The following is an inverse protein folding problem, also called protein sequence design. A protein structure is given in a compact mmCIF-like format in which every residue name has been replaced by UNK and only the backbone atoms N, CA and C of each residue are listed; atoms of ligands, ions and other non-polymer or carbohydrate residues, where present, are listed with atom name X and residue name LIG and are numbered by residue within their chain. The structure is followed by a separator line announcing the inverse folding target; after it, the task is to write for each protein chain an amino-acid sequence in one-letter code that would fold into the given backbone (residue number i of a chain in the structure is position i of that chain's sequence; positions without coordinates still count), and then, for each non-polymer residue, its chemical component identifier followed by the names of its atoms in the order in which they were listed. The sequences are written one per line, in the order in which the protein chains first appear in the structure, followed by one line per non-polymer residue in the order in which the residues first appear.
data_IF_500117176073
#
_entry.id   IF_500117176073
#
_cell.length_a   1.000
_cell.length_b   1.000
_cell.length_c   1.000
_cell.angle_alpha   90.00
_cell.angle_beta   90.00
_cell.angle_gamma   90.00
#
_symmetry.space_group_name_H-M   'P 1'
#
loop_
_entity.id
_entity.type
_entity.pdbx_description
1 polymer ?
#
# COMPACT_ATOMS: atom_id res chain seq x y z
N UNK A 1 0.19 32.94 13.16
CA UNK A 1 -0.89 33.67 12.25
C UNK A 1 -1.67 32.36 11.44
N UNK A 2 -2.98 31.96 11.78
CA UNK A 2 -3.56 30.79 11.35
C UNK A 2 -4.05 31.35 10.03
N UNK A 3 -3.98 29.87 9.13
CA UNK A 3 -3.99 30.37 7.32
C UNK A 3 -5.36 30.45 7.10
N UNK A 4 -6.62 31.08 8.34
CA UNK A 4 -7.54 31.28 7.93
C UNK A 4 -8.10 31.86 8.49
N UNK A 5 -9.07 33.01 7.75
CA UNK A 5 -9.74 34.28 7.83
C UNK A 5 -10.92 34.50 8.75
N UNK A 6 -10.17 34.32 10.02
CA UNK A 6 -10.92 34.66 11.62
C UNK A 6 -10.45 35.82 12.72
N UNK A 7 -11.55 36.06 13.06
CA UNK A 7 -10.56 36.99 14.04
C UNK A 7 -9.82 36.54 15.24
N UNK A 8 -8.70 37.73 15.23
CA UNK A 8 -8.08 37.05 16.75
C UNK A 8 -8.55 36.65 17.92
N UNK A 9 -9.81 37.27 18.35
CA UNK A 9 -10.08 36.76 19.49
C UNK A 9 -11.09 35.29 19.20
N UNK A 10 -11.63 34.95 18.21
CA UNK A 10 -12.31 33.78 17.49
C UNK A 10 -11.01 32.28 17.68
N UNK A 11 -9.70 33.03 17.20
CA UNK A 11 -8.75 32.04 17.23
C UNK A 11 -8.43 31.22 18.70
N UNK A 12 -7.90 32.77 19.38
CA UNK A 12 -7.20 32.36 20.68
C UNK A 12 -8.40 31.26 21.36
N UNK A 13 -10.32 31.28 21.46
CA UNK A 13 -11.04 30.35 21.79
C UNK A 13 -10.91 29.10 21.15
N UNK A 14 -10.71 28.81 20.00
CA UNK A 14 -10.01 27.86 19.03
C UNK A 14 -8.86 27.03 19.79
N UNK A 15 -7.63 28.01 20.37
CA UNK A 15 -6.71 27.55 20.33
C UNK A 15 -6.59 26.81 21.96
N UNK A 16 -7.41 27.67 22.94
CA UNK A 16 -7.77 27.58 24.24
C UNK A 16 -8.89 26.14 24.56
N UNK A 17 -9.26 25.67 23.58
CA UNK A 17 -10.42 24.24 23.75
C UNK A 17 -9.81 22.90 23.53
N UNK A 18 -10.05 22.06 24.30
CA UNK A 18 -9.50 21.19 24.70
C UNK A 18 -9.84 20.05 23.30
N UNK A 19 -8.84 20.08 22.40
CA UNK A 19 -9.70 19.43 20.70
C UNK A 19 -8.36 19.02 20.48
N UNK A 20 -8.13 17.78 19.50
CA UNK A 20 -6.78 17.73 18.38
C UNK A 20 -7.11 18.20 17.51
N UNK A 21 -5.84 19.09 17.15
CA UNK A 21 -5.02 19.71 15.83
C UNK A 21 -6.44 19.55 14.82
N UNK A 22 -6.93 18.24 14.56
CA UNK A 22 -7.45 17.75 12.84
C UNK A 22 -9.17 18.48 13.12
N UNK A 23 -9.49 18.29 14.75
CA UNK A 23 -10.72 18.46 14.97
C UNK A 23 -10.69 20.15 14.81
N UNK A 24 -9.72 20.86 15.09
CA UNK A 24 -9.19 22.32 14.96
C UNK A 24 -9.48 23.05 14.15
N UNK A 25 -8.66 21.56 13.06
CA UNK A 25 -8.66 22.40 11.34
C UNK A 25 -9.96 22.73 10.85
N UNK A 26 -10.97 21.79 11.70
CA UNK A 26 -12.66 21.13 10.75
C UNK A 26 -13.17 22.42 11.38
N UNK A 27 -12.99 23.07 12.70
CA UNK A 27 -13.57 24.08 13.51
C UNK A 27 -13.44 25.31 12.17
N UNK A 28 -11.61 25.78 12.59
CA UNK A 28 -11.53 26.77 11.77
C UNK A 28 -12.10 27.28 10.31
N UNK A 29 -12.09 26.03 9.47
CA UNK A 29 -12.87 26.00 8.47
C UNK A 29 -13.94 25.93 7.88
N UNK A 30 -15.02 25.63 9.24
CA UNK A 30 -16.39 25.40 9.31
C UNK A 30 -16.46 27.04 9.65
N UNK A 31 -15.83 27.87 10.08
CA UNK A 31 -16.05 28.98 10.83
C UNK A 31 -15.69 30.13 10.09
N UNK A 32 -14.83 30.22 9.26
CA UNK A 32 -14.33 30.52 7.72
C UNK A 32 -15.37 30.76 7.32
N UNK A 33 -15.99 29.50 6.48
CA UNK A 33 -17.36 29.45 5.82
C UNK A 33 -18.77 30.38 5.91
N UNK A 34 -18.75 30.26 7.39
CA UNK A 34 -20.03 30.96 7.34
C UNK A 34 -20.34 31.84 8.32
N UNK A 35 -18.91 32.84 8.21
CA UNK A 35 -19.02 34.27 8.83
C UNK A 35 -19.51 34.43 10.02
N UNK A 36 -19.21 33.88 11.04
CA UNK A 36 -20.12 33.25 12.10
C UNK A 36 -19.68 35.11 13.09
N UNK A 37 -20.48 35.06 14.04
CA UNK A 37 -20.12 35.83 15.28
C UNK A 37 -19.25 35.29 16.22
N UNK A 38 -19.31 36.53 17.29
CA UNK A 38 -18.04 35.70 18.02
C UNK A 38 -18.95 34.72 19.43
N UNK A 39 -20.27 34.95 19.34
CA UNK A 39 -21.30 34.55 20.64
C UNK A 39 -21.20 33.38 19.94
N UNK A 40 -21.65 33.22 18.06
CA UNK A 40 -21.76 31.76 17.68
C UNK A 40 -20.89 30.98 17.84
N UNK A 41 -19.45 31.47 17.40
CA UNK A 41 -17.89 30.71 17.28
C UNK A 41 -18.20 29.56 18.63
N UNK A 42 -18.12 30.78 20.31
CA UNK A 42 -18.37 30.09 21.35
C UNK A 42 -18.93 29.24 21.17
N UNK A 43 -20.42 29.31 20.83
CA UNK A 43 -21.39 28.19 21.20
C UNK A 43 -21.20 27.05 20.55
N UNK A 44 -20.57 26.99 19.36
CA UNK A 44 -20.41 26.14 18.37
C UNK A 44 -19.19 25.06 18.82
N UNK A 45 -17.89 25.86 19.85
CA UNK A 45 -16.62 24.98 20.00
C UNK A 45 -17.16 24.56 21.62
N UNK A 46 -17.96 25.39 22.04
CA UNK A 46 -18.41 24.56 23.78
C UNK A 46 -19.23 23.47 23.20
N UNK A 47 -19.98 23.16 22.45
CA UNK A 47 -20.92 22.25 21.85
C UNK A 47 -19.90 21.25 21.05
N UNK A 48 -18.85 21.26 20.48
CA UNK A 48 -17.88 20.69 19.64
C UNK A 48 -17.04 19.83 21.49
N UNK A 49 -16.90 20.92 22.22
CA UNK A 49 -15.91 20.19 23.11
C UNK A 49 -16.71 18.94 23.94
N UNK A 50 -18.04 19.22 24.32
CA UNK A 50 -18.98 18.77 24.47
C UNK A 50 -19.48 17.26 24.14
N UNK A 51 -19.38 17.46 23.00
CA UNK A 51 -19.81 15.66 21.99
C UNK A 51 -18.20 15.25 22.22
N UNK A 52 -17.13 16.29 22.05
CA UNK A 52 -15.69 15.06 22.16
C UNK A 52 -15.67 14.65 23.11
N UNK A 53 -16.04 15.12 24.53
CA UNK A 53 -16.10 14.53 25.76
C UNK A 53 -17.00 13.47 25.92
N UNK A 54 -18.27 13.71 25.46
CA UNK A 54 -19.09 12.43 25.35
C UNK A 54 -18.83 11.15 25.04
N UNK A 55 -18.54 11.68 23.75
CA UNK A 55 -17.83 10.61 22.61
C UNK A 55 -16.50 9.80 23.03
N UNK A 56 -15.91 9.90 24.29
CA UNK A 56 -14.97 8.96 24.37
C UNK A 56 -15.31 7.76 25.14
N UNK A 57 -14.34 6.78 24.88
CA UNK A 57 -14.73 5.33 25.76
C UNK A 57 -14.28 5.68 27.33
N UNK A 58 -15.26 4.97 27.91
CA UNK A 58 -15.70 5.05 29.13
C UNK A 58 -14.14 4.23 29.94
N UNK A 59 -13.99 4.79 30.72
CA UNK A 59 -12.48 3.89 31.50
C UNK A 59 -13.01 2.82 32.09
N UNK A 60 -11.89 1.59 32.21
CA UNK A 60 -12.20 0.18 32.02
C UNK A 60 -13.41 -0.40 31.31
N UNK A 61 -13.82 0.22 30.59
CA UNK A 61 -14.63 -0.74 28.89
C UNK A 61 -13.47 -1.84 28.33
N UNK A 62 -14.27 -2.95 28.31
CA UNK A 62 -13.22 -3.98 27.47
C UNK A 62 -12.97 -4.13 26.52
N UNK A 63 -12.47 -2.84 25.79
CA UNK A 63 -11.66 -2.40 24.54
C UNK A 63 -10.99 -3.58 23.72
N UNK A 64 -10.35 -4.51 24.34
CA UNK A 64 -9.50 -5.35 23.54
C UNK A 64 -10.66 -6.70 23.06
N UNK A 65 -11.73 -6.68 23.94
CA UNK A 65 -12.40 -8.46 23.73
C UNK A 65 -13.24 -7.58 22.57
N UNK A 66 -14.19 -6.36 22.52
CA UNK A 66 -15.24 -6.01 21.83
C UNK A 66 -14.20 -5.62 20.08
N UNK A 67 -12.48 -4.90 20.50
CA UNK A 67 -12.51 -5.16 19.21
C UNK A 67 -11.77 -6.36 18.43
N UNK A 68 -11.75 -7.41 19.59
CA UNK A 68 -11.03 -8.61 18.83
C UNK A 68 -12.66 -9.37 18.29
N UNK A 69 -13.47 -9.08 18.48
CA UNK A 69 -14.84 -9.60 18.25
C UNK A 69 -15.21 -8.95 17.20
N UNK A 70 -15.40 -7.33 16.94
CA UNK A 70 -15.27 -6.40 15.84
C UNK A 70 -14.54 -6.78 14.27
N UNK A 71 -13.28 -7.15 14.68
CA UNK A 71 -12.72 -7.93 13.33
C UNK A 71 -13.00 -9.17 12.98
N UNK A 72 -12.83 -10.10 14.15
CA UNK A 72 -13.10 -11.81 13.93
C UNK A 72 -14.65 -12.03 13.59
N UNK A 73 -15.48 -10.90 13.51
CA UNK A 73 -16.89 -11.64 13.12
C UNK A 73 -16.81 -11.37 11.44
N UNK A 74 -16.73 -10.87 10.89
CA UNK A 74 -16.78 -10.41 9.67
C UNK A 74 -15.64 -11.35 8.41
N UNK A 75 -14.87 -12.20 9.40
CA UNK A 75 -14.00 -13.07 8.80
C UNK A 75 -14.57 -14.20 8.34
N UNK A 76 -15.76 -14.59 9.68
CA UNK A 76 -16.66 -15.45 8.99
C UNK A 76 -17.72 -15.03 7.91
N UNK A 77 -17.84 -13.95 7.35
CA UNK A 77 -18.49 -13.62 6.41
C UNK A 77 -17.90 -13.11 5.14
N UNK A 78 -16.16 -13.32 5.34
CA UNK A 78 -15.56 -13.47 4.04
C UNK A 78 -15.52 -14.58 3.36
N UNK A 79 -16.32 -14.72 2.75
CA UNK A 79 -16.13 -16.46 2.07
C UNK A 79 -16.47 -16.41 0.60
N UNK A 80 -15.79 -15.08 0.06
CA UNK A 80 -15.21 -14.84 -1.32
C UNK A 80 -16.05 -13.33 -2.14
N UNK A 81 -15.17 -12.45 -2.31
CA UNK A 81 -15.56 -11.55 -2.66
C UNK A 81 -14.30 -11.52 -4.11
N UNK A 82 -15.40 -11.76 -5.18
CA UNK A 82 -14.86 -11.72 -6.63
C UNK A 82 -13.79 -11.74 -7.50
N UNK A 83 -13.26 -12.99 -7.92
CA UNK A 83 -12.45 -13.41 -8.33
C UNK A 83 -12.25 -12.50 -9.86
N UNK A 84 -12.82 -11.45 -10.08
CA UNK A 84 -12.81 -10.52 -11.52
C UNK A 84 -12.35 -9.33 -11.26
N UNK A 85 -11.17 -8.94 -11.00
CA UNK A 85 -10.68 -7.84 -11.00
C UNK A 85 -10.73 -7.41 -12.56
N UNK A 86 -11.53 -6.86 -13.51
CA UNK A 86 -11.46 -6.33 -15.04
C UNK A 86 -10.69 -5.41 -14.87
N UNK A 87 -8.82 -6.13 -15.35
CA UNK A 87 -8.03 -4.84 -16.17
C UNK A 87 -6.84 -4.85 -15.99
N UNK A 88 -6.47 -5.61 -15.00
CA UNK A 88 -4.92 -6.29 -14.96
C UNK A 88 -4.81 -7.87 -14.33
N UNK A 89 -3.68 -8.14 -15.02
CA UNK A 89 -3.90 -9.62 -15.58
C UNK A 89 -2.89 -10.36 -13.55
N UNK A 90 -2.63 -9.76 -12.92
CA UNK A 90 -1.44 -10.27 -12.04
C UNK A 90 -1.56 -9.30 -10.54
N UNK A 91 -2.84 -9.60 -9.90
CA UNK A 91 -3.06 -9.03 -8.82
C UNK A 91 -3.99 -10.18 -8.24
N UNK A 92 -3.06 -11.47 -7.78
CA UNK A 92 -3.74 -12.52 -7.12
C UNK A 92 -4.61 -11.83 -5.68
N UNK A 93 -5.39 -11.06 -5.56
CA UNK A 93 -5.94 -10.78 -4.10
C UNK A 93 -6.73 -11.23 -3.74
N UNK A 94 -6.27 -12.91 -3.85
CA UNK A 94 -7.29 -14.09 -3.11
C UNK A 94 -7.39 -13.87 -2.16
N UNK A 95 -6.84 -13.64 -1.35
CA UNK A 95 -6.03 -13.85 0.41
C UNK A 95 -6.76 -12.89 0.88
N UNK A 96 -7.69 -12.28 1.00
CA UNK A 96 -8.51 -11.03 1.94
C UNK A 96 -8.36 -11.96 3.74
N UNK A 97 -9.06 -13.05 3.55
CA UNK A 97 -8.80 -13.97 4.93
C UNK A 97 -7.48 -14.11 5.23
N UNK A 98 -6.94 -15.15 4.39
CA UNK A 98 -5.30 -15.33 4.43
C UNK A 98 -4.36 -14.75 4.71
N UNK A 99 -4.54 -13.56 4.49
CA UNK A 99 -3.42 -12.36 4.56
C UNK A 99 -3.53 -11.64 5.87
N UNK A 100 -4.72 -11.86 6.25
CA UNK A 100 -5.17 -11.11 7.56
C UNK A 100 -4.73 -11.83 8.24
N UNK A 101 -4.45 -13.37 8.69
CA UNK A 101 -4.19 -13.74 10.01
C UNK A 101 -2.55 -14.37 9.24
N UNK A 102 -2.07 -14.12 8.06
CA UNK A 102 -0.29 -14.38 8.01
C UNK A 102 0.25 -12.52 9.36
N UNK A 103 -0.93 -11.36 9.06
CA UNK A 103 -0.16 -10.38 9.24
C UNK A 103 -0.36 -10.58 10.71
N UNK A 104 -1.17 -11.66 11.27
CA UNK A 104 -2.03 -11.52 12.77
C UNK A 104 -0.81 -12.64 13.36
N UNK A 105 -0.67 -13.35 13.05
CA UNK A 105 0.09 -14.52 13.28
C UNK A 105 1.95 -13.68 13.14
N UNK A 106 2.18 -12.72 12.67
CA UNK A 106 3.72 -12.05 12.07
C UNK A 106 4.27 -13.04 11.53
N UNK A 107 3.87 -13.83 10.90
CA UNK A 107 4.86 -15.16 9.88
C UNK A 107 6.01 -14.08 9.33
N UNK A 108 6.78 -14.17 9.44
CA UNK A 108 8.46 -14.21 9.27
C UNK A 108 8.48 -14.48 7.16
N UNK A 109 7.80 -15.06 6.73
CA UNK A 109 7.72 -15.53 5.38
C UNK A 109 6.04 -15.28 4.84
N UNK A 110 5.81 -13.96 4.23
CA UNK A 110 4.19 -14.00 3.79
C UNK A 110 4.11 -15.44 2.43
N UNK A 111 3.21 -15.99 1.64
CA UNK A 111 2.99 -17.11 0.79
C UNK A 111 3.08 -15.78 -0.66
N UNK A 112 2.03 -14.43 -0.34
CA UNK A 112 2.47 -13.97 -1.46
C UNK A 112 3.36 -12.66 -1.42
N UNK A 113 4.23 -12.55 -1.40
CA UNK A 113 5.42 -11.15 -1.00
C UNK A 113 5.32 -9.89 -1.97
N UNK A 114 4.66 -8.81 -2.08
CA UNK A 114 4.22 -7.90 -2.79
C UNK A 114 5.18 -6.55 -2.39
N UNK A 115 6.00 -5.86 -3.63
CA UNK A 115 6.81 -4.38 -3.29
C UNK A 115 5.98 -3.68 -4.78
N UNK A 116 5.96 -2.71 -4.12
CA UNK A 116 5.84 -1.12 -4.89
C UNK A 116 7.02 -0.82 -4.66
N UNK A 117 7.73 -0.31 -6.38
CA UNK A 117 8.70 0.40 -6.12
C UNK A 117 8.49 1.32 -7.05
N UNK A 118 8.92 2.36 -6.30
CA UNK A 118 9.08 3.75 -6.94
C UNK A 118 10.19 4.38 -7.49
N UNK A 119 9.71 4.77 -8.81
CA UNK A 119 11.27 5.91 -9.84
C UNK A 119 11.32 6.57 -9.13
N UNK A 120 12.86 7.20 -9.46
CA UNK A 120 13.23 8.61 -9.07
C UNK A 120 12.25 9.14 -10.79
N UNK A 121 12.34 10.19 -10.79
CA UNK A 121 11.92 11.49 -11.73
C UNK A 121 12.29 11.17 -13.09
N UNK A 122 13.52 10.91 -12.92
CA UNK A 122 14.80 10.73 -14.16
C UNK A 122 13.84 9.16 -14.77
N UNK A 123 13.70 8.14 -13.83
CA UNK A 123 13.14 6.79 -14.36
C UNK A 123 11.33 7.02 -14.54
N UNK A 124 11.44 7.83 -14.17
CA UNK A 124 9.20 7.61 -13.85
C UNK A 124 8.72 8.15 -15.18
N UNK A 125 9.55 9.60 -15.58
CA UNK A 125 9.10 10.16 -17.03
C UNK A 125 9.24 9.33 -18.33
N UNK A 126 9.94 8.17 -18.28
CA UNK A 126 9.85 7.43 -19.92
C UNK A 126 9.93 5.67 -19.21
N UNK A 127 9.05 5.23 -20.38
CA UNK A 127 8.81 4.09 -20.14
C UNK A 127 9.72 2.76 -20.41
N UNK A 128 10.96 3.46 -21.36
CA UNK A 128 12.04 2.96 -21.85
C UNK A 128 12.85 2.77 -20.41
N UNK A 129 12.96 4.00 -19.84
CA UNK A 129 13.84 3.78 -18.73
C UNK A 129 13.41 2.80 -17.28
N UNK A 130 12.04 3.15 -17.01
CA UNK A 130 10.91 2.21 -15.91
C UNK A 130 11.51 0.90 -16.25
N UNK A 131 11.38 0.73 -17.99
CA UNK A 131 11.67 -1.02 -18.40
C UNK A 131 13.22 -1.21 -17.96
N UNK A 132 14.08 -0.82 -17.93
CA UNK A 132 15.84 -1.18 -17.50
C UNK A 132 15.67 -1.40 -16.18
N UNK A 133 14.93 -0.69 -15.63
CA UNK A 133 14.81 -1.03 -13.53
C UNK A 133 14.25 -1.97 -13.70
N UNK A 134 13.28 -2.52 -14.09
CA UNK A 134 12.73 -3.49 -14.42
C UNK A 134 13.98 -5.21 -14.21
N UNK A 135 13.87 -4.90 -15.33
CA UNK A 135 15.05 -5.85 -16.01
C UNK A 135 16.26 -6.03 -14.79
N UNK A 136 16.48 -5.23 -14.04
CA UNK A 136 17.79 -5.09 -13.27
C UNK A 136 17.40 -5.71 -11.78
N UNK A 137 16.00 -5.63 -11.75
CA UNK A 137 15.58 -6.40 -10.69
C UNK A 137 15.00 -7.72 -10.30
N UNK A 138 14.01 -7.80 -11.99
CA UNK A 138 13.98 -9.81 -12.32
C UNK A 138 14.81 -10.00 -12.50
N UNK A 139 15.00 -11.09 -11.51
CA UNK A 139 15.75 -12.33 -11.32
C UNK A 139 15.80 -13.35 -12.36
N UNK A 140 15.90 -13.97 -13.92
CA UNK A 140 16.13 -14.68 -14.45
C UNK A 140 16.78 -15.48 -13.99
N UNK A 141 16.05 -16.82 -13.99
CA UNK A 141 16.78 -18.24 -13.99
C UNK A 141 16.91 -18.80 -15.83
N UNK A 142 18.02 -19.45 -15.95
CA UNK A 142 18.21 -20.32 -17.06
C UNK A 142 16.76 -21.41 -17.58
N UNK A 143 16.36 -21.96 -16.27
CA UNK A 143 15.27 -22.63 -16.83
C UNK A 143 13.87 -21.78 -16.78
N UNK A 144 14.02 -20.42 -17.35
CA UNK A 144 12.60 -19.61 -17.67
C UNK A 144 13.08 -19.42 -18.81
N UNK A 145 14.81 -19.64 -19.14
CA UNK A 145 14.95 -18.97 -20.71
C UNK A 145 15.43 -20.26 -21.82
N UNK A 146 15.00 -21.27 -20.98
CA UNK A 146 14.88 -22.65 -22.27
C UNK A 146 14.45 -24.24 -21.29
N UNK A 147 15.23 -24.83 -22.05
CA UNK A 147 15.35 -26.44 -21.68
C UNK A 147 16.11 -27.05 -21.46
N UNK A 148 16.19 -27.27 -20.33
CA UNK A 148 17.70 -27.97 -19.70
C UNK A 148 17.74 -29.43 -19.69
N UNK A 149 18.40 -30.58 -21.17
CA UNK A 149 18.28 -31.64 -20.62
C UNK A 149 19.88 -32.05 -20.65
N UNK A 150 19.64 -33.30 -19.51
CA UNK A 150 21.37 -34.45 -19.31
C UNK A 150 21.55 -35.52 -20.22
N UNK A 151 22.56 -35.92 -20.67
CA UNK A 151 23.00 -37.20 -21.94
C UNK A 151 23.77 -37.32 -20.35
N UNK A 152 23.25 -38.69 -20.31
CA UNK A 152 24.15 -39.45 -19.05
C UNK A 152 25.21 -40.17 -20.13
N UNK A 153 25.04 -40.85 -21.02
CA UNK A 153 25.91 -41.74 -21.64
C UNK A 153 27.37 -40.69 -22.22
N UNK A 154 27.01 -39.24 -22.37
CA UNK A 154 28.19 -38.27 -23.01
C UNK A 154 28.28 -37.46 -21.69
N UNK A 155 28.07 -37.97 -20.42
CA UNK A 155 28.23 -36.90 -19.47
C UNK A 155 28.28 -35.67 -19.58
N UNK A 156 27.13 -34.94 -20.89
CA UNK A 156 26.81 -33.67 -21.36
C UNK A 156 25.51 -33.16 -20.74
N UNK A 157 25.67 -31.94 -20.39
CA UNK A 157 24.14 -30.79 -19.91
C UNK A 157 24.35 -30.35 -21.25
N UNK A 158 23.10 -30.48 -21.94
CA UNK A 158 23.00 -29.48 -23.00
C UNK A 158 21.82 -28.45 -22.82
N UNK A 159 21.69 -27.45 -22.64
CA UNK A 159 20.75 -26.05 -22.76
C UNK A 159 20.45 -25.42 -23.82
N UNK A 160 18.84 -25.52 -24.40
CA UNK A 160 18.04 -25.55 -25.03
C UNK A 160 17.16 -24.27 -25.15
N UNK A 161 17.92 -22.86 -25.26
CA UNK A 161 17.45 -21.74 -25.32
C UNK A 161 16.53 -21.53 -26.10
N UNK A 162 15.08 -20.56 -25.98
CA UNK A 162 14.02 -20.18 -26.65
C UNK A 162 14.67 -18.76 -27.22
N UNK A 163 15.11 -17.80 -28.39
CA UNK A 163 14.61 -17.10 -28.81
C UNK A 163 13.82 -16.28 -28.34
N UNK A 164 13.04 -16.37 -28.37
CA UNK A 164 11.35 -15.53 -28.39
C UNK A 164 11.75 -14.79 -27.01
N UNK A 165 11.97 -16.04 -26.15
CA UNK A 165 11.56 -15.19 -24.43
C UNK A 165 13.61 -14.79 -24.59
N UNK A 166 14.28 -15.00 -24.83
CA UNK A 166 15.73 -14.38 -24.92
C UNK A 166 15.63 -12.56 -25.20
N UNK A 167 14.47 -12.17 -26.49
CA UNK A 167 14.07 -10.91 -27.35
C UNK A 167 13.37 -10.16 -25.75
N UNK A 168 12.43 -11.36 -25.71
CA UNK A 168 11.59 -10.05 -24.36
C UNK A 168 11.83 -9.52 -23.33
N UNK A 169 12.96 -10.36 -22.36
CA UNK A 169 13.50 -10.90 -21.34
C UNK A 169 14.86 -9.69 -21.63
N UNK A 170 15.53 -9.68 -22.53
CA UNK A 170 16.90 -9.06 -22.66
C UNK A 170 17.57 -8.49 -23.79
N UNK A 171 16.95 -6.87 -23.79
CA UNK A 171 17.45 -6.46 -25.04
C UNK A 171 18.74 -5.80 -25.35
N UNK A 172 19.94 -6.40 -24.39
CA UNK A 172 21.67 -5.82 -24.18
C UNK A 172 22.28 -6.94 -25.26
N UNK A 173 21.76 -7.93 -25.29
CA UNK A 173 22.78 -9.02 -26.04
C UNK A 173 22.38 -9.61 -27.56
N UNK A 174 22.73 -9.51 -28.51
CA UNK A 174 22.44 -9.88 -29.53
C UNK A 174 22.90 -11.55 -30.23
N UNK A 175 23.58 -11.92 -29.34
CA UNK A 175 24.15 -13.01 -29.24
C UNK A 175 23.72 -13.99 -27.89
N UNK A 176 22.82 -15.34 -27.93
CA UNK A 176 22.47 -16.24 -26.78
C UNK A 176 23.88 -16.94 -26.61
N UNK A 177 25.17 -16.87 -27.03
CA UNK A 177 26.33 -17.59 -26.46
C UNK A 177 26.95 -16.38 -25.44
N UNK A 178 27.48 -15.65 -25.36
CA UNK A 178 27.52 -14.12 -24.41
C UNK A 178 26.60 -14.09 -23.44
N UNK A 179 25.14 -14.70 -23.70
CA UNK A 179 24.12 -14.91 -22.35
C UNK A 179 24.70 -15.76 -21.63
N UNK A 180 25.41 -16.89 -22.23
CA UNK A 180 25.50 -18.39 -21.29
C UNK A 180 26.64 -18.39 -20.84
N UNK A 181 27.59 -17.11 -21.45
CA UNK A 181 28.80 -16.74 -20.87
C UNK A 181 28.59 -16.03 -19.46
N UNK A 182 27.24 -15.03 -19.36
CA UNK A 182 27.80 -14.27 -18.26
C UNK A 182 26.64 -14.81 -17.06
N UNK A 183 25.81 -16.12 -17.28
CA UNK A 183 25.05 -16.93 -16.40
C UNK A 183 25.85 -17.67 -15.71
N UNK A 184 26.97 -18.39 -16.19
CA UNK A 184 27.59 -19.47 -15.80
C UNK A 184 28.66 -19.19 -14.81
#
# INVERSE_FOLDING_TARGET
MTEYDVSDDVAAIVEDADLPRRLREEVYSTLEEREVTLEEANEIIEATVAQYRETRVDPLDPVGTVSAQSIGEPGTQMTMNTFHYAGVAEIDVTQGLPRLIELVDARKEPDTPMMTVYLEDEYAESRERAHEVVWKIESTKILQLGDVSTNVADMVVQVSLNEETLRERWPTVEDPVEVAERIA
#
